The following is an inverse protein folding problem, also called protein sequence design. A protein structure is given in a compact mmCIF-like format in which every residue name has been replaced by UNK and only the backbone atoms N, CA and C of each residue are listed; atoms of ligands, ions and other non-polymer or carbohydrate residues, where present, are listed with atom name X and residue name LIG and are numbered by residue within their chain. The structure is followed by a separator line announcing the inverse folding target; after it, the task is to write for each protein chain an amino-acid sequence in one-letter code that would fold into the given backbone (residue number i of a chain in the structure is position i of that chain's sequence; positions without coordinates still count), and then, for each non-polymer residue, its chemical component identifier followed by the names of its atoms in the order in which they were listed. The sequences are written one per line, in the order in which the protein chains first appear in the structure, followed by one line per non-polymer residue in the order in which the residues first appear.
data_IF_738207465869
#
_entry.id   IF_738207465869
#
_cell.length_a   1.000
_cell.length_b   1.000
_cell.length_c   1.000
_cell.angle_alpha   90.00
_cell.angle_beta   90.00
_cell.angle_gamma   90.00
#
_symmetry.space_group_name_H-M   'P 1'
#
loop_
_entity.id
_entity.type
_entity.pdbx_description
1 polymer ?
#
# COMPACT_ATOMS: atom_id res chain seq x y z
N UNK A 1 13.47 15.31 -5.52
CA UNK A 1 11.87 14.66 -5.07
C UNK A 1 12.23 13.72 -4.11
N UNK A 2 11.97 14.44 -2.91
CA UNK A 2 12.26 13.94 -1.59
C UNK A 2 11.27 13.24 -0.60
N UNK A 3 11.03 12.53 0.00
CA UNK A 3 9.91 11.91 0.29
C UNK A 3 10.48 11.47 1.89
N UNK A 4 9.49 12.69 2.94
CA UNK A 4 10.42 12.22 4.36
C UNK A 4 9.38 10.74 5.03
N UNK A 5 10.11 9.95 6.27
CA UNK A 5 9.45 9.57 6.65
C UNK A 5 10.34 8.84 8.36
N UNK A 6 9.49 8.91 9.88
CA UNK A 6 10.70 9.25 11.08
C UNK A 6 10.21 7.92 11.65
N UNK A 7 11.22 7.46 12.34
CA UNK A 7 11.21 6.84 14.07
C UNK A 7 10.62 5.38 14.56
N UNK A 8 9.72 4.83 13.41
CA UNK A 8 9.52 3.51 13.75
C UNK A 8 10.13 2.41 13.24
N UNK A 9 11.47 2.33 12.84
CA UNK A 9 12.12 1.63 12.49
C UNK A 9 12.67 0.27 12.77
N UNK A 10 13.02 0.83 14.66
CA UNK A 10 13.68 -0.26 15.23
C UNK A 10 13.79 -1.76 15.52
N UNK A 11 12.18 -1.60 15.65
CA UNK A 11 11.82 -3.15 16.14
C UNK A 11 11.56 -3.70 14.67
N UNK A 12 11.31 -3.00 13.82
CA UNK A 12 11.49 -3.97 12.15
C UNK A 12 12.71 -3.95 11.86
N UNK A 13 13.94 -3.34 12.38
CA UNK A 13 15.15 -4.14 11.97
C UNK A 13 15.69 -4.63 12.59
N UNK A 14 15.07 -5.26 14.28
CA UNK A 14 15.33 -6.36 14.79
C UNK A 14 14.97 -7.58 14.42
N UNK A 15 13.55 -7.57 13.83
CA UNK A 15 12.84 -8.96 13.09
C UNK A 15 13.54 -9.09 12.20
N UNK A 16 13.99 -7.86 11.36
CA UNK A 16 15.24 -8.43 9.72
C UNK A 16 16.40 -8.76 10.22
N UNK A 17 16.99 -8.29 11.45
CA UNK A 17 18.14 -8.30 11.93
C UNK A 17 18.97 -9.99 12.70
N UNK A 18 17.34 -10.68 13.05
CA UNK A 18 16.92 -11.87 13.70
C UNK A 18 16.93 -12.69 12.55
N UNK A 19 16.16 -12.69 11.46
CA UNK A 19 15.71 -13.26 10.64
C UNK A 19 17.01 -13.09 9.72
N UNK A 20 17.95 -12.36 9.19
CA UNK A 20 19.38 -12.52 8.79
C UNK A 20 20.37 -13.45 9.54
N UNK A 21 20.55 -12.94 10.67
CA UNK A 21 21.39 -14.01 11.73
C UNK A 21 21.26 -15.32 11.80
N UNK A 22 19.72 -15.83 11.90
CA UNK A 22 19.58 -17.16 11.50
C UNK A 22 19.47 -18.09 9.80
N UNK A 23 19.57 -17.02 9.36
CA UNK A 23 19.88 -17.39 7.84
C UNK A 23 21.22 -17.19 7.19
N UNK A 24 22.26 -16.80 8.14
CA UNK A 24 23.81 -16.90 7.53
C UNK A 24 24.45 -15.97 6.61
N UNK A 25 23.64 -14.75 6.41
CA UNK A 25 23.67 -13.41 5.39
C UNK A 25 24.34 -12.78 6.19
N UNK A 26 25.49 -12.76 4.92
CA UNK A 26 26.61 -11.54 5.65
C UNK A 26 26.86 -10.53 4.27
N UNK A 27 26.33 -8.98 5.04
CA UNK A 27 26.19 -8.21 3.93
C UNK A 27 26.59 -6.89 4.42
N UNK A 28 27.55 -6.00 4.25
CA UNK A 28 27.52 -4.79 4.10
C UNK A 28 27.13 -3.52 3.46
N UNK A 29 26.46 -2.35 3.93
CA UNK A 29 26.17 -1.63 2.94
C UNK A 29 25.44 -0.11 3.66
N UNK A 30 25.50 1.03 3.49
CA UNK A 30 25.29 2.37 3.45
C UNK A 30 23.89 3.07 2.29
N UNK A 31 23.76 4.03 2.56
CA UNK A 31 22.28 5.40 2.02
C UNK A 31 22.71 6.62 2.46
N UNK A 32 22.49 7.43 1.87
CA UNK A 32 22.53 9.04 2.12
C UNK A 32 21.07 9.86 2.30
N UNK A 33 20.74 10.60 2.56
CA UNK A 33 19.82 11.59 2.35
C UNK A 33 20.19 12.96 3.25
N UNK A 34 19.34 13.77 2.41
CA UNK A 34 19.37 15.42 2.32
C UNK A 34 17.88 15.99 2.92
N UNK A 35 18.39 17.31 3.18
CA UNK A 35 17.09 17.69 4.29
C UNK A 35 16.42 18.82 2.95
N UNK A 36 15.19 18.88 3.31
CA UNK A 36 14.48 19.93 2.73
C UNK A 36 14.07 21.24 3.57
N UNK A 37 14.77 21.93 2.91
CA UNK A 37 14.53 23.70 4.22
C UNK A 37 13.14 24.44 3.79
N UNK A 38 12.48 23.85 3.16
CA UNK A 38 10.99 24.73 2.53
C UNK A 38 10.06 23.98 4.00
N UNK A 39 10.05 22.74 4.26
CA UNK A 39 9.41 21.89 5.68
C UNK A 39 10.16 22.72 6.77
N UNK A 40 11.21 22.48 6.94
CA UNK A 40 12.16 23.13 8.14
C UNK A 40 11.49 24.72 8.70
N UNK A 41 11.53 25.86 7.38
CA UNK A 41 10.68 26.77 7.45
C UNK A 41 9.37 26.74 7.58
N UNK A 42 8.47 25.68 7.50
CA UNK A 42 6.83 25.72 7.36
C UNK A 42 6.85 25.41 8.77
N UNK A 43 7.59 24.45 9.16
CA UNK A 43 7.30 23.47 10.69
C UNK A 43 7.94 24.77 11.78
N UNK A 44 8.78 25.55 11.72
CA UNK A 44 9.12 27.06 12.50
C UNK A 44 8.32 28.01 12.81
N UNK A 45 7.25 28.07 11.86
CA UNK A 45 6.48 29.51 11.96
C UNK A 45 4.98 28.94 12.47
N UNK A 46 5.43 27.55 13.08
CA UNK A 46 3.81 27.01 13.55
C UNK A 46 3.72 27.65 15.17
N UNK A 47 3.28 28.72 15.96
CA UNK A 47 3.35 28.81 16.61
C UNK A 47 2.04 28.21 17.59
N UNK A 48 2.37 27.03 18.48
CA UNK A 48 1.36 26.48 19.34
C UNK A 48 1.04 24.78 18.51
N UNK A 49 1.79 24.03 19.57
CA UNK A 49 1.46 22.59 19.60
C UNK A 49 2.12 22.44 21.71
N UNK A 50 2.08 23.45 22.09
CA UNK A 50 2.58 24.08 22.68
C UNK A 50 2.66 23.29 24.59
N UNK A 51 1.99 22.00 24.63
CA UNK A 51 1.99 21.73 26.29
C UNK A 51 3.20 20.08 25.86
N UNK A 52 3.39 19.69 24.56
CA UNK A 52 4.38 18.45 25.03
C UNK A 52 5.53 18.75 24.83
N UNK A 53 6.55 19.59 24.91
CA UNK A 53 7.81 20.14 24.65
C UNK A 53 8.39 20.85 25.13
N UNK A 54 7.81 21.37 26.31
CA UNK A 54 8.80 22.18 27.14
C UNK A 54 10.10 21.39 27.81
N UNK A 55 10.50 20.21 27.32
CA UNK A 55 11.55 19.49 28.00
C UNK A 55 13.08 18.95 26.83
N UNK A 56 12.58 19.30 25.92
CA UNK A 56 13.90 19.30 24.65
C UNK A 56 14.81 20.19 24.50
N UNK A 57 15.05 21.29 25.66
CA UNK A 57 16.84 21.35 25.17
C UNK A 57 17.78 20.56 24.75
N UNK A 58 18.80 21.40 23.77
CA UNK A 58 19.47 21.07 22.39
C UNK A 58 19.50 19.58 22.32
N UNK A 59 19.05 19.51 21.15
CA UNK A 59 20.09 18.18 20.30
C UNK A 59 20.19 18.42 19.16
N UNK A 60 21.59 19.28 18.53
CA UNK A 60 22.29 18.82 17.61
C UNK A 60 22.05 17.35 17.11
N UNK A 61 20.88 17.05 16.23
CA UNK A 61 21.08 15.44 16.09
C UNK A 61 21.64 15.60 14.30
N UNK A 62 23.11 15.33 14.23
CA UNK A 62 23.51 14.77 13.01
C UNK A 62 22.78 13.35 12.44
N UNK A 63 22.15 13.66 11.78
CA UNK A 63 21.53 12.50 11.26
C UNK A 63 22.09 11.46 10.23
N UNK A 64 22.73 10.58 11.03
CA UNK A 64 23.23 9.21 10.17
C UNK A 64 22.30 8.66 9.95
N UNK A 65 22.14 8.30 8.42
CA UNK A 65 20.76 7.56 7.41
C UNK A 65 21.26 5.72 8.24
N UNK A 66 19.25 5.30 8.29
CA UNK A 66 19.10 4.19 8.88
C UNK A 66 18.65 3.48 7.46
N UNK A 67 19.71 2.26 7.61
CA UNK A 67 19.97 1.40 6.77
C UNK A 67 19.17 1.39 5.14
N UNK A 68 19.84 0.78 4.21
CA UNK A 68 19.38 0.30 3.08
C UNK A 68 18.97 -1.34 2.36
N UNK A 69 17.81 -1.45 1.78
CA UNK A 69 17.90 -2.63 1.15
C UNK A 69 17.62 -2.60 0.17
N UNK A 70 18.66 -3.39 -0.43
CA UNK A 70 18.87 -4.17 -1.63
C UNK A 70 17.94 -5.09 -2.26
N UNK A 71 17.43 -4.91 -3.31
CA UNK A 71 16.88 -6.65 -4.44
C UNK A 71 18.14 -7.40 -4.50
N UNK A 72 17.90 -8.51 -3.76
CA UNK A 72 19.12 -9.50 -3.78
C UNK A 72 19.15 -10.52 -4.87
N UNK A 73 17.96 -11.03 -4.87
CA UNK A 73 17.28 -11.95 -6.47
C UNK A 73 16.52 -11.43 -7.05
N UNK A 74 15.84 -10.84 -8.56
CA UNK A 74 14.67 -11.25 -9.17
C UNK A 74 14.70 -12.32 -10.00
N UNK A 75 13.41 -13.18 -10.48
CA UNK A 75 12.64 -13.98 -11.03
C UNK A 75 12.01 -13.70 -11.39
N UNK A 76 11.30 -14.73 -12.14
CA UNK A 76 10.48 -13.92 -13.65
C UNK A 76 9.66 -15.37 -13.75
N UNK A 77 8.41 -15.05 -13.20
CA UNK A 77 6.83 -16.14 -13.26
C UNK A 77 6.17 -15.48 -14.56
N UNK A 78 5.32 -16.36 -15.43
CA UNK A 78 4.67 -16.12 -16.41
C UNK A 78 2.80 -16.50 -15.32
N UNK A 79 2.17 -15.14 -15.55
CA UNK A 79 1.16 -15.56 -14.80
C UNK A 79 -0.24 -15.33 -16.09
N UNK A 80 0.50 -15.34 -17.19
CA UNK A 80 -0.33 -15.49 -18.04
C UNK A 80 -1.64 -16.54 -18.10
N UNK A 81 -2.48 -16.69 -18.86
CA UNK A 81 -3.45 -17.71 -18.90
C UNK A 81 -4.27 -17.42 -20.37
N UNK A 82 -4.97 -18.86 -21.12
CA UNK A 82 -4.92 -19.01 -22.64
C UNK A 82 -5.71 -17.86 -22.48
N UNK A 83 -6.79 -17.43 -21.78
CA UNK A 83 -7.98 -16.43 -22.16
C UNK A 83 -7.26 -14.84 -22.07
N UNK A 84 -5.77 -15.03 -22.03
CA UNK A 84 -5.56 -13.19 -22.07
C UNK A 84 -5.14 -12.99 -23.04
N UNK A 85 -5.44 -11.65 -23.49
CA UNK A 85 -4.97 -10.88 -24.71
C UNK A 85 -4.03 -10.19 -24.46
N UNK A 86 -2.97 -9.68 -25.41
CA UNK A 86 -2.16 -8.94 -25.00
C UNK A 86 -1.54 -8.52 -24.01
N UNK A 87 -0.04 -7.78 -24.12
CA UNK A 87 0.82 -7.76 -22.92
C UNK A 87 -0.18 -6.80 -22.00
N UNK A 88 0.12 -7.56 -20.62
CA UNK A 88 -0.87 -7.18 -19.45
C UNK A 88 -0.21 -5.96 -18.61
N UNK A 89 -0.34 -5.43 -17.74
CA UNK A 89 0.47 -4.99 -16.71
C UNK A 89 0.18 -5.10 -15.47
N UNK A 90 0.85 -5.33 -14.28
CA UNK A 90 0.29 -6.18 -12.66
C UNK A 90 -0.23 -4.32 -12.29
N UNK A 91 -1.23 -3.92 -11.56
CA UNK A 91 -1.31 -2.80 -10.96
C UNK A 91 -1.12 -3.16 -9.21
N UNK A 92 -1.90 -4.39 -8.73
CA UNK A 92 -1.18 -4.52 -7.70
C UNK A 92 -1.70 -5.78 -7.28
N UNK A 93 -1.35 -5.73 -6.29
CA UNK A 93 -0.46 -7.28 -5.42
C UNK A 93 -0.99 -7.85 -3.65
N UNK A 94 -1.28 -9.11 -3.35
CA UNK A 94 -1.47 -8.71 -2.14
C UNK A 94 -1.90 -10.44 -1.85
N UNK A 95 -0.75 -10.62 -1.01
CA UNK A 95 -0.70 -11.80 0.31
C UNK A 95 -1.43 -12.18 0.94
N UNK A 96 -1.75 -13.99 0.44
CA UNK A 96 -2.94 -14.21 1.77
C UNK A 96 -2.01 -14.76 2.68
N UNK A 97 -2.51 -15.14 3.88
CA UNK A 97 -1.70 -15.86 5.09
C UNK A 97 -1.37 -17.39 4.66
N UNK A 98 -1.46 -18.06 3.71
CA UNK A 98 -1.49 -19.45 2.98
C UNK A 98 -0.20 -19.41 2.54
N UNK A 99 0.40 -18.15 2.06
CA UNK A 99 1.29 -17.79 1.18
C UNK A 99 1.31 -17.96 -0.41
N UNK A 100 -0.61 -18.11 -0.68
CA UNK A 100 -0.82 -17.38 -2.38
C UNK A 100 -0.91 -16.06 -2.06
N UNK A 101 -0.92 -15.87 -3.42
CA UNK A 101 -0.39 -14.39 -4.04
C UNK A 101 -1.80 -13.77 -5.02
N UNK A 102 -2.42 -12.85 -4.52
CA UNK A 102 -3.50 -12.42 -5.67
C UNK A 102 -2.85 -11.02 -6.26
N UNK A 103 -2.86 -11.03 -7.97
CA UNK A 103 -2.66 -9.61 -8.61
C UNK A 103 -3.77 -9.52 -9.13
N UNK A 104 -3.24 -8.21 -9.28
CA UNK A 104 -4.51 -7.44 -10.63
C UNK A 104 -3.96 -7.80 -12.06
N UNK A 105 -4.61 -7.86 -12.57
CA UNK A 105 -4.30 -8.10 -14.28
C UNK A 105 -4.88 -6.73 -14.81
N UNK A 106 -4.05 -5.65 -15.49
CA UNK A 106 -4.50 -4.90 -16.30
C UNK A 106 -4.86 -4.69 -17.71
N UNK A 107 -5.55 -4.14 -18.67
CA UNK A 107 -5.90 -4.24 -19.67
C UNK A 107 -6.18 -5.48 -20.29
N UNK A 108 -7.83 -5.22 -20.94
CA UNK A 108 -8.19 -6.11 -22.07
C UNK A 108 -8.93 -7.82 -21.35
N UNK A 109 -8.05 -8.17 -20.27
CA UNK A 109 -8.77 -9.24 -19.38
C UNK A 109 -9.32 -9.24 -17.97
N UNK A 110 -9.75 -7.89 -17.23
CA UNK A 110 -10.16 -7.34 -16.30
C UNK A 110 -10.90 -8.43 -15.31
N UNK A 111 -9.09 -8.98 -15.29
CA UNK A 111 -9.21 -10.17 -14.26
C UNK A 111 -8.03 -10.41 -13.03
N UNK A 112 -8.53 -10.46 -11.75
CA UNK A 112 -8.22 -11.17 -10.60
C UNK A 112 -7.70 -12.24 -10.76
N UNK A 113 -6.09 -12.82 -10.47
CA UNK A 113 -5.60 -13.93 -10.56
C UNK A 113 -5.33 -14.18 -9.23
N UNK A 114 -5.26 -15.14 -8.97
CA UNK A 114 -4.76 -16.19 -7.50
C UNK A 114 -3.42 -17.10 -7.95
N UNK A 115 -2.25 -16.56 -7.32
CA UNK A 115 -0.77 -17.56 -7.36
C UNK A 115 -0.86 -18.28 -6.86
N UNK A 116 -0.45 -19.73 -6.87
CA UNK A 116 0.02 -21.03 -5.92
C UNK A 116 1.48 -20.39 -4.81
N UNK A 117 2.24 -20.85 -4.29
CA UNK A 117 3.07 -21.01 -4.02
C UNK A 117 4.04 -20.85 -4.62
N UNK A 118 4.00 -21.48 -5.44
CA UNK A 118 5.34 -21.67 -6.51
C UNK A 118 4.89 -20.40 -7.37
N UNK A 119 4.39 -19.71 -7.49
CA UNK A 119 3.69 -18.23 -8.56
C UNK A 119 3.10 -19.03 -9.83
N UNK A 120 2.24 -20.17 -9.87
CA UNK A 120 1.55 -20.84 -11.10
C UNK A 120 0.12 -20.03 -10.68
N UNK A 121 -0.89 -19.42 -12.12
CA UNK A 121 -2.08 -19.34 -11.90
C UNK A 121 -2.94 -20.21 -11.30
N UNK A 122 -3.46 -20.81 -10.34
CA UNK A 122 -3.96 -21.65 -9.96
C UNK A 122 -5.81 -21.21 -9.81
N UNK A 123 -6.30 -20.20 -9.26
CA UNK A 123 -7.62 -19.77 -9.83
C UNK A 123 -7.27 -18.61 -10.89
N UNK A 124 -8.74 -18.15 -10.95
CA UNK A 124 -8.66 -16.47 -11.49
C UNK A 124 -10.42 -16.30 -12.07
N UNK A 125 -10.89 -14.82 -11.47
CA UNK A 125 -12.24 -14.42 -11.70
C UNK A 125 -11.95 -12.81 -12.25
N UNK A 126 -13.00 -13.10 -13.04
CA UNK A 126 -13.92 -11.65 -13.91
C UNK A 126 -14.34 -10.68 -13.22
N UNK A 127 -13.86 -9.69 -13.54
CA UNK A 127 -14.47 -8.44 -12.60
C UNK A 127 -15.01 -7.49 -13.81
N UNK A 128 -16.00 -6.90 -13.34
CA UNK A 128 -16.56 -5.83 -14.66
C UNK A 128 -16.06 -4.20 -14.17
N UNK A 129 -14.95 -3.73 -15.19
CA UNK A 129 -14.27 -2.92 -14.98
C UNK A 129 -12.69 -3.01 -15.11
N UNK A 130 -12.29 -2.01 -15.41
CA UNK A 130 -10.56 -1.43 -14.77
C UNK A 130 -10.33 -1.63 -13.66
N UNK A 131 -9.09 -2.53 -13.31
CA UNK A 131 -8.69 -2.68 -11.87
C UNK A 131 -7.56 -2.07 -11.36
N UNK A 132 -7.39 -1.01 -10.23
CA UNK A 132 -6.28 -0.02 -10.00
C UNK A 132 -5.78 -0.49 -8.51
N UNK A 133 -6.08 -1.05 -7.56
CA UNK A 133 -5.50 -1.93 -6.46
C UNK A 133 -6.27 -2.78 -5.62
N UNK A 134 -5.81 -3.70 -4.77
CA UNK A 134 -6.02 -4.56 -3.98
C UNK A 134 -5.31 -4.59 -2.83
N UNK A 135 -6.33 -4.92 -1.88
CA UNK A 135 -5.46 -5.34 -0.13
C UNK A 135 -6.40 -6.47 0.34
N UNK A 136 -5.67 -7.16 1.03
CA UNK A 136 -6.21 -8.11 2.19
C UNK A 136 -7.53 -7.51 3.52
N UNK A 137 -8.61 -8.10 3.46
CA UNK A 137 -9.62 -7.89 4.07
C UNK A 137 -9.30 -8.98 5.17
N UNK A 138 -9.31 -10.22 5.01
CA UNK A 138 -9.34 -10.90 6.18
C UNK A 138 -8.78 -12.26 5.97
N UNK A 139 -8.36 -13.40 6.26
CA UNK A 139 -7.92 -14.28 5.48
C UNK A 139 -8.28 -15.50 4.16
N UNK A 140 -9.41 -14.87 4.41
CA UNK A 140 -10.10 -15.35 3.14
C UNK A 140 -10.94 -14.38 2.14
N UNK A 141 -10.85 -13.44 2.40
CA UNK A 141 -11.33 -11.81 2.02
C UNK A 141 -10.37 -10.79 1.39
N UNK A 142 -10.41 -10.69 -0.06
CA UNK A 142 -9.92 -9.28 -0.35
C UNK A 142 -10.43 -8.38 -1.08
N UNK A 143 -10.52 -6.76 -1.17
CA UNK A 143 -10.81 -6.03 -1.73
C UNK A 143 -10.26 -5.44 -2.95
N UNK A 144 -10.82 -4.79 -3.85
CA UNK A 144 -10.36 -4.81 -5.35
C UNK A 144 -11.42 -3.53 -5.68
N UNK A 145 -10.44 -2.18 -5.67
CA UNK A 145 -10.82 -0.63 -6.61
C UNK A 145 -11.18 -0.94 -8.04
N UNK A 146 -12.15 -0.55 -8.23
CA UNK A 146 -12.82 -0.62 -9.64
C UNK A 146 -13.11 1.06 -10.07
N UNK A 147 -12.80 1.34 -11.17
CA UNK A 147 -13.23 2.56 -11.85
C UNK A 147 -13.93 3.11 -11.83
N UNK A 148 -15.41 2.56 -11.78
CA UNK A 148 -16.27 2.96 -12.03
C UNK A 148 -17.57 2.36 -11.29
N UNK A 149 -17.05 1.60 -10.30
CA UNK A 149 -17.45 0.65 -9.39
C UNK A 149 -16.98 0.28 -8.22
N UNK A 150 -16.63 1.58 -7.78
CA UNK A 150 -15.87 1.63 -6.27
C UNK A 150 -15.27 0.72 -5.58
N UNK A 151 -15.62 -0.73 -4.85
CA UNK A 151 -14.82 -1.40 -4.45
C UNK A 151 -15.37 -3.19 -4.87
N UNK A 152 -14.17 -3.97 -4.97
CA UNK A 152 -15.41 -5.31 -5.14
C UNK A 152 -14.69 -6.17 -4.38
N UNK A 153 -15.14 -6.61 -3.28
CA UNK A 153 -15.07 -7.93 -2.27
C UNK A 153 -14.72 -9.03 -2.72
N UNK A 154 -14.02 -10.25 -2.81
CA UNK A 154 -13.96 -11.28 -2.96
C UNK A 154 -13.58 -12.63 -2.28
N UNK A 155 -14.48 -13.29 -2.38
CA UNK A 155 -14.03 -14.17 -0.99
C UNK A 155 -13.03 -15.23 -2.07
N UNK A 156 -12.20 -15.80 -0.96
CA UNK A 156 -10.99 -17.12 -1.28
C UNK A 156 -11.88 -18.26 -0.64
N UNK A 157 -11.93 -19.08 -1.35
CA UNK A 157 -12.47 -20.49 -0.51
C UNK A 157 -12.02 -21.61 -1.35
N UNK A 158 -11.35 -22.70 -0.55
CA UNK A 158 -11.02 -23.65 -1.92
C UNK A 158 -9.99 -23.31 -2.97
N UNK A 159 -9.39 -22.52 -2.77
CA UNK A 159 -8.09 -22.23 -3.48
C UNK A 159 -8.92 -21.57 -4.98
N UNK A 160 -9.90 -21.26 -4.57
CA UNK A 160 -10.70 -20.38 -5.74
C UNK A 160 -11.24 -18.92 -5.52
N UNK A 161 -11.10 -18.05 -6.46
CA UNK A 161 -11.41 -16.52 -6.27
C UNK A 161 -12.91 -16.34 -6.79
N UNK A 162 -13.47 -16.02 -5.69
CA UNK A 162 -15.13 -15.67 -6.27
C UNK A 162 -15.75 -14.48 -5.65
N UNK A 163 -16.36 -14.03 -6.90
CA UNK A 163 -17.04 -12.28 -6.88
C UNK A 163 -18.24 -12.49 -5.48
N UNK A 164 -17.27 -11.56 -4.84
CA UNK A 164 -18.87 -11.29 -3.40
C UNK A 164 -19.35 -9.84 -3.32
N UNK A 165 -19.84 -9.05 -2.43
CA UNK A 165 -20.45 -7.97 -2.46
C UNK A 165 -19.56 -6.73 -2.84
N UNK A 166 -20.27 -5.82 -3.74
CA UNK A 166 -19.61 -4.21 -3.56
C UNK A 166 -20.37 -3.22 -3.18
N UNK A 167 -19.13 -2.64 -2.95
CA UNK A 167 -19.80 -1.26 -2.18
C UNK A 167 -19.25 0.08 -3.54
N UNK A 168 -20.18 0.98 -4.10
CA UNK A 168 -20.73 1.83 -4.98
C UNK A 168 -20.13 2.78 -3.94
N UNK A 169 -19.11 3.78 -3.97
CA UNK A 169 -18.47 4.65 -4.26
C UNK A 169 -18.72 5.75 -4.98
N UNK A 170 -19.09 7.41 -4.10
CA UNK A 170 -19.43 8.61 -4.97
C UNK A 170 -18.20 9.35 -5.63
N UNK A 171 -16.72 8.54 -5.47
CA UNK A 171 -16.12 9.33 -6.61
C UNK A 171 -15.02 8.11 -6.54
N UNK A 172 -14.36 7.99 -7.81
CA UNK A 172 -13.70 7.12 -8.31
C UNK A 172 -12.34 6.56 -7.40
N UNK A 173 -12.53 5.81 -7.05
CA UNK A 173 -11.31 4.50 -6.25
C UNK A 173 -9.88 4.01 -7.09
N UNK A 174 -8.85 4.21 -6.22
CA UNK A 174 -7.74 4.17 -7.10
C UNK A 174 -7.11 3.35 -6.52
N UNK A 175 -6.37 3.74 -4.76
CA UNK A 175 -5.84 2.88 -3.53
C UNK A 175 -6.50 2.09 -2.87
N UNK A 176 -6.45 1.05 -2.07
CA UNK A 176 -6.88 0.82 -0.87
C UNK A 176 -5.62 0.26 -0.11
N UNK A 177 -6.44 0.34 1.25
CA UNK A 177 -5.53 0.13 2.24
C UNK A 177 -6.72 -0.44 3.42
N UNK A 178 -6.56 -1.36 4.57
CA UNK A 178 -7.58 -2.28 5.60
C UNK A 178 -6.82 -1.89 6.63
N UNK A 179 -7.27 -1.67 7.76
CA UNK A 179 -6.79 -1.77 8.64
C UNK A 179 -7.77 -1.78 10.18
N UNK A 180 -7.71 -2.88 10.95
CA UNK A 180 -8.94 -3.06 11.89
C UNK A 180 -10.32 -2.54 11.88
N UNK A 181 -10.65 -3.39 10.62
CA UNK A 181 -12.19 -3.10 9.89
C UNK A 181 -12.45 -1.57 9.20
N UNK A 182 -11.56 -0.76 9.11
CA UNK A 182 -11.53 0.34 8.87
C UNK A 182 -10.97 -0.11 6.90
N UNK A 183 -11.46 0.61 6.14
CA UNK A 183 -11.15 0.41 4.39
C UNK A 183 -10.65 2.33 4.83
N UNK A 184 -9.11 2.28 4.20
CA UNK A 184 -8.72 3.96 4.05
C UNK A 184 -8.67 3.68 1.81
N UNK A 185 -9.25 4.18 1.50
CA UNK A 185 -9.45 4.44 -0.02
C UNK A 185 -9.12 6.09 -0.75
N UNK A 186 -7.95 5.63 -1.56
CA UNK A 186 -7.50 6.97 -2.37
C UNK A 186 -8.59 7.23 -3.59
N UNK A 187 -8.67 8.17 -3.76
CA UNK A 187 -9.14 9.01 -4.69
C UNK A 187 -7.32 8.96 -5.38
N UNK A 188 -7.80 9.66 -7.15
CA UNK A 188 -6.58 10.58 -7.64
C UNK A 188 -6.18 11.92 -6.60
N UNK A 189 -7.21 12.34 -6.02
CA UNK A 189 -7.17 13.33 -5.46
C UNK A 189 -7.15 13.91 -3.73
N UNK A 190 -7.88 12.74 -3.13
CA UNK A 190 -8.40 13.23 -1.60
C UNK A 190 -8.07 11.14 -1.08
N UNK A 191 -7.83 11.20 0.12
CA UNK A 191 -7.95 10.00 1.24
C UNK A 191 -8.98 10.46 1.83
N UNK A 192 -9.26 8.98 1.77
CA UNK A 192 -11.35 8.48 2.41
C UNK A 192 -11.04 7.36 3.85
N UNK A 193 -11.70 7.59 4.27
CA UNK A 193 -11.97 6.75 5.99
C UNK A 193 -13.49 6.03 5.47
N UNK A 194 -13.19 4.83 5.17
CA UNK A 194 -14.64 4.35 5.07
C UNK A 194 -15.11 3.21 6.47
N UNK A 195 -15.82 2.64 6.50
CA UNK A 195 -16.80 1.47 7.22
C UNK A 195 -16.55 -0.05 6.00
N UNK A 196 -16.08 -0.98 6.54
CA UNK A 196 -16.13 -2.35 5.60
C UNK A 196 -17.62 -2.88 5.17
N UNK A 197 -18.55 -1.75 5.36
CA UNK A 197 -20.18 -1.82 4.74
C UNK A 197 -20.52 -0.47 3.86
N UNK A 198 -19.08 0.50 3.58
CA UNK A 198 -19.10 1.20 2.56
C UNK A 198 -19.60 2.73 3.24
N UNK A 199 -19.90 3.34 4.61
CA UNK A 199 -20.38 4.19 5.17
C UNK A 199 -19.30 4.98 5.39
N UNK A 200 -19.10 6.19 4.77
CA UNK A 200 -17.89 7.24 4.44
C UNK A 200 -17.79 7.83 6.08
N UNK A 201 -16.99 7.48 6.83
CA UNK A 201 -16.55 8.24 7.87
C UNK A 201 -16.07 9.51 7.80
N UNK A 202 -14.63 9.85 7.00
CA UNK A 202 -14.49 11.33 7.03
C UNK A 202 -13.17 10.75 5.89
N UNK A 203 -12.92 12.09 4.92
CA UNK A 203 -12.25 12.60 4.42
C UNK A 203 -11.38 12.97 5.22
N UNK A 204 -10.17 12.39 5.30
CA UNK A 204 -9.19 12.28 5.87
C UNK A 204 -8.50 13.59 5.10
N UNK A 205 -8.03 13.70 3.51
CA UNK A 205 -7.26 14.50 3.22
C UNK A 205 -7.87 14.89 1.94
N UNK A 206 -7.46 16.18 0.88
CA UNK A 206 -7.74 16.31 0.02
C UNK A 206 -6.51 17.39 -0.41
N UNK A 207 -6.63 17.15 -1.77
CA UNK A 207 -5.39 18.23 -2.59
C UNK A 207 -5.99 19.16 -3.66
N UNK A 208 -6.16 20.13 -3.12
CA UNK A 208 -6.95 21.36 -3.10
C UNK A 208 -6.10 22.23 -4.84
N UNK A 209 -5.41 21.92 -5.16
CA UNK A 209 -4.65 22.29 -6.63
C UNK A 209 -5.18 21.79 -7.78
N UNK A 210 -5.69 20.17 -7.47
CA UNK A 210 -6.43 20.21 -8.93
C UNK A 210 -5.13 18.95 -9.05
N UNK A 211 -3.60 18.98 -8.90
CA UNK A 211 -3.04 18.05 -8.85
C UNK A 211 -3.26 16.28 -8.67
N UNK A 212 -3.14 15.03 -9.50
CA UNK A 212 -3.67 13.92 -9.62
C UNK A 212 -2.28 13.34 -8.27
N UNK A 213 -2.29 13.77 -7.28
CA UNK A 213 -1.51 13.30 -6.21
C UNK A 213 -1.95 12.17 -5.06
N UNK A 214 -2.72 11.82 -5.19
CA UNK A 214 -2.96 10.92 -4.19
C UNK A 214 -3.03 9.20 -5.44
N UNK A 215 -2.48 8.46 -4.90
CA UNK A 215 -2.19 7.33 -5.86
C UNK A 215 -2.79 5.89 -4.87
N UNK A 216 -1.94 5.41 -4.40
CA UNK A 216 -1.78 4.15 -3.35
C UNK A 216 -1.60 4.81 -2.00
N UNK A 217 -2.37 4.00 -0.96
CA UNK A 217 -2.17 4.11 0.58
C UNK A 217 -1.96 3.36 1.50
N UNK A 218 -1.42 2.96 2.22
CA UNK A 218 -0.84 1.69 3.12
C UNK A 218 -0.91 2.19 4.79
N UNK A 219 -1.85 1.20 5.51
CA UNK A 219 -1.70 1.59 6.95
C UNK A 219 -0.52 1.10 7.65
N UNK A 220 0.25 1.89 8.78
CA UNK A 220 1.58 1.09 9.45
C UNK A 220 0.47 -0.22 10.66
N UNK A 221 0.95 -1.35 10.57
CA UNK A 221 0.42 -2.00 11.49
C UNK A 221 -0.33 -1.70 12.94
N UNK A 222 0.15 -0.64 13.41
CA UNK A 222 -0.53 0.10 14.50
C UNK A 222 -1.41 0.83 14.55
N UNK A 223 -1.75 0.98 13.03
CA UNK A 223 -2.85 2.01 12.97
C UNK A 223 -2.57 3.36 12.97
N UNK A 224 -1.08 3.98 13.62
CA UNK A 224 -0.86 5.49 13.79
C UNK A 224 -0.28 6.28 12.92
N UNK A 225 -0.07 5.55 11.50
CA UNK A 225 0.42 6.04 10.49
C UNK A 225 -0.47 5.41 9.26
N UNK A 226 -0.35 6.47 8.11
CA UNK A 226 -1.58 6.14 6.88
C UNK A 226 0.04 6.79 5.89
N UNK A 227 0.25 5.98 4.91
CA UNK A 227 0.70 6.00 3.41
C UNK A 227 0.79 6.48 2.54
N UNK A 228 1.10 7.70 1.86
CA UNK A 228 0.23 7.96 0.54
C UNK A 228 1.12 8.03 -0.53
N UNK A 229 1.46 7.16 -1.95
CA UNK A 229 2.15 7.70 -2.93
C UNK A 229 1.57 8.75 -3.71
N UNK A 230 2.65 9.33 -4.04
CA UNK A 230 2.71 11.31 -5.04
C UNK A 230 2.92 10.59 -6.03
N UNK A 231 2.28 10.84 -7.27
CA UNK A 231 2.50 10.27 -8.56
C UNK A 231 3.70 10.92 -9.24
N UNK A 232 4.08 12.14 -9.00
CA UNK A 232 4.32 13.37 -9.29
C UNK A 232 5.47 14.22 -8.94
N UNK A 233 5.82 13.48 -7.65
CA UNK A 233 6.75 13.58 -7.27
C UNK A 233 7.80 12.62 -6.54
#
# INVERSE_FOLDING_TARGET
MEIIASKKCTNKIHKCESYLKENHVKVQSSIIFKANINIEQYLSQQASLRSIVDSMKSLSVVMNPVKVLAVKRKSKYNVKISKDSMQSHIRGICSLPGGQVIVLYHNNNNRVKMLDKNFNVSSHCDVSGAQWDICLITASEVAVTLDDAGVQFMSVSNMQLVNGRKLQLPHKAVGIAHHQGALYITSSTALYHYTLTGTLVKKLYEERGGEYTVFKCAVSPAGDKIYVTNRTK
#
